data_IF_591788574850
#
_entry.id   IF_591788574850
#
_cell.length_a   1.000
_cell.length_b   1.000
_cell.length_c   1.000
_cell.angle_alpha   90.00
_cell.angle_beta   90.00
_cell.angle_gamma   90.00
#
_symmetry.space_group_name_H-M   'P 1'
#
loop_
_entity.id
_entity.type
_entity.pdbx_description
1 polymer ?
#
# COMPACT_ATOMS: atom_id res chain seq x y z
N UNK A 1 1.81 20.48 1.07
CA UNK A 1 2.18 19.30 1.12
C UNK A 1 1.69 17.93 2.08
N UNK A 2 2.30 17.95 3.25
CA UNK A 2 1.84 17.71 4.54
C UNK A 2 0.56 17.60 4.75
N UNK A 3 -0.05 18.68 5.29
CA UNK A 3 -1.81 18.95 5.40
C UNK A 3 -2.44 18.36 4.48
N UNK A 4 -2.30 18.36 3.27
CA UNK A 4 -2.74 17.40 2.22
C UNK A 4 -2.97 15.93 2.45
N UNK A 5 -1.75 15.33 2.40
CA UNK A 5 -2.26 14.01 2.73
C UNK A 5 -2.36 13.46 4.02
N UNK A 6 -1.70 14.45 4.88
CA UNK A 6 -2.73 13.73 6.14
C UNK A 6 -4.49 13.96 6.07
N UNK A 7 -4.64 15.18 5.26
CA UNK A 7 -5.76 15.61 5.46
C UNK A 7 -6.58 14.12 4.67
N UNK A 8 -5.95 13.74 3.57
CA UNK A 8 -6.32 12.51 2.62
C UNK A 8 -6.60 11.80 3.49
N UNK A 9 -5.66 10.99 4.41
CA UNK A 9 -5.41 9.94 5.09
C UNK A 9 -6.51 9.74 5.89
N UNK A 10 -7.36 11.21 7.10
CA UNK A 10 -7.84 11.09 7.46
C UNK A 10 -9.51 11.07 6.83
N UNK A 11 -9.64 11.73 5.38
CA UNK A 11 -10.77 11.41 4.84
C UNK A 11 -11.02 10.12 4.22
N UNK A 12 -9.59 8.89 4.30
CA UNK A 12 -9.73 7.85 3.94
C UNK A 12 -10.95 6.47 4.02
N UNK A 13 -11.46 6.75 5.29
CA UNK A 13 -12.48 5.77 5.79
C UNK A 13 -13.74 6.82 5.13
N UNK A 14 -14.04 7.86 4.60
CA UNK A 14 -14.93 8.35 3.74
C UNK A 14 -15.07 7.92 1.96
N UNK A 15 -13.73 8.12 1.79
CA UNK A 15 -13.06 8.19 0.57
C UNK A 15 -13.21 6.62 0.31
N UNK A 16 -13.16 5.04 0.73
CA UNK A 16 -13.31 4.26 0.64
C UNK A 16 -14.64 3.96 0.69
N UNK A 17 -15.40 4.62 1.61
CA UNK A 17 -17.04 4.85 1.40
C UNK A 17 -17.98 5.15 0.41
N UNK A 18 -16.96 6.24 -0.50
CA UNK A 18 -17.73 6.67 -1.45
C UNK A 18 -17.49 5.88 -2.72
N UNK A 19 -16.03 5.53 -2.77
CA UNK A 19 -15.38 4.31 -3.74
C UNK A 19 -16.51 2.95 -3.78
N UNK A 20 -16.62 2.58 -3.01
CA UNK A 20 -17.80 1.82 -2.87
C UNK A 20 -18.83 1.76 -3.01
N UNK A 21 -19.59 2.82 -2.92
CA UNK A 21 -21.19 3.49 -3.05
C UNK A 21 -20.90 3.83 -4.62
N UNK A 22 -20.37 4.13 -5.02
CA UNK A 22 -19.82 4.03 -6.57
C UNK A 22 -19.82 2.93 -7.46
N UNK A 23 -19.26 1.69 -7.20
CA UNK A 23 -18.75 0.22 -7.51
C UNK A 23 -20.52 -0.34 -7.06
N UNK A 24 -21.37 -0.05 -6.20
CA UNK A 24 -22.68 -0.57 -5.58
C UNK A 24 -23.66 -0.92 -6.84
N UNK A 25 -23.64 0.00 -7.07
CA UNK A 25 -24.96 0.09 -8.58
C UNK A 25 -24.59 -1.43 -9.29
N UNK A 26 -23.12 -1.48 -10.16
CA UNK A 26 -23.03 -2.54 -11.03
C UNK A 26 -22.84 -3.91 -10.37
N UNK A 27 -23.07 -4.37 -8.81
CA UNK A 27 -23.35 -5.34 -8.28
C UNK A 27 -24.69 -5.81 -7.99
N UNK A 28 -24.56 -7.59 -8.06
CA UNK A 28 -25.85 -7.61 -7.50
C UNK A 28 -26.35 -7.75 -6.39
N UNK A 29 -27.04 -7.97 -5.93
CA UNK A 29 -28.40 -7.76 -5.28
C UNK A 29 -27.59 -8.62 -3.53
N UNK A 30 -26.79 -9.58 -3.81
CA UNK A 30 -25.91 -10.48 -2.62
C UNK A 30 -24.49 -9.84 -2.36
N UNK A 31 -23.79 -9.36 -3.81
CA UNK A 31 -22.71 -8.57 -3.50
C UNK A 31 -22.51 -7.55 -2.71
N UNK A 32 -23.30 -6.77 -3.11
CA UNK A 32 -23.43 -5.64 -2.36
C UNK A 32 -24.26 -5.66 -0.96
N UNK A 33 -24.31 -6.83 -0.41
CA UNK A 33 -23.92 -6.76 1.25
C UNK A 33 -22.61 -6.88 1.55
N UNK A 34 -21.74 -7.87 0.83
CA UNK A 34 -20.69 -8.27 1.18
C UNK A 34 -19.72 -6.69 0.83
N UNK A 35 -20.30 -5.70 0.00
CA UNK A 35 -19.27 -4.28 0.17
C UNK A 35 -19.63 -3.48 0.97
N UNK A 36 -20.87 -3.97 1.84
CA UNK A 36 -20.93 -3.10 3.36
C UNK A 36 -20.43 -3.62 4.11
N UNK A 37 -19.53 -5.24 4.22
CA UNK A 37 -18.60 -5.68 5.08
C UNK A 37 -17.59 -4.51 4.58
N UNK A 38 -17.22 -4.56 3.29
CA UNK A 38 -15.50 -4.59 2.83
C UNK A 38 -15.54 -2.85 3.31
N UNK A 39 -16.21 -2.02 3.59
CA UNK A 39 -15.83 -0.87 4.16
C UNK A 39 -14.88 -0.88 4.92
N UNK A 40 -15.51 -1.02 6.10
CA UNK A 40 -14.81 -0.76 7.79
C UNK A 40 -13.79 -1.93 7.68
N UNK A 41 -13.40 -2.71 6.90
CA UNK A 41 -12.40 -3.99 6.51
C UNK A 41 -11.20 -3.39 5.80
N UNK A 42 -11.58 -2.55 4.95
CA UNK A 42 -11.01 -1.56 4.49
C UNK A 42 -10.17 -0.32 4.98
N UNK A 43 -11.18 0.11 5.55
CA UNK A 43 -10.83 1.55 6.55
C UNK A 43 -9.50 0.48 7.65
N UNK A 44 -9.61 -0.24 8.28
CA UNK A 44 -9.26 -1.27 9.26
C UNK A 44 -7.64 -1.42 8.25
N UNK A 45 -8.17 -2.01 7.15
CA UNK A 45 -6.17 -2.41 6.22
C UNK A 45 -5.63 -1.19 6.30
N UNK A 46 -6.71 0.23 5.88
CA UNK A 46 -5.71 1.42 6.13
C UNK A 46 -4.87 1.53 7.07
N UNK A 47 -5.66 2.06 8.11
CA UNK A 47 -5.37 2.12 9.38
C UNK A 47 -4.34 1.14 9.79
N UNK A 48 -4.48 0.06 10.09
CA UNK A 48 -3.16 -0.87 10.26
C UNK A 48 -2.09 -0.18 9.11
N UNK A 49 -2.37 -0.54 7.38
CA UNK A 49 -1.12 0.03 6.98
C UNK A 49 -0.23 0.94 7.46
N UNK A 50 -1.14 2.44 7.69
CA UNK A 50 -0.48 3.83 8.57
C UNK A 50 0.36 3.47 9.40
N UNK A 51 -0.07 2.47 10.28
CA UNK A 51 0.18 2.15 11.45
C UNK A 51 1.49 1.79 11.31
N UNK A 52 1.85 0.50 10.45
CA UNK A 52 2.70 -0.37 10.05
C UNK A 52 3.64 0.25 9.02
N UNK A 53 3.42 1.89 8.58
CA UNK A 53 4.38 2.60 7.42
C UNK A 53 5.24 2.93 9.04
N UNK A 54 4.41 3.58 9.93
CA UNK A 54 4.58 4.53 10.66
C UNK A 54 5.65 3.72 11.97
N UNK A 55 5.47 2.79 12.38
CA UNK A 55 6.08 2.03 13.21
C UNK A 55 6.55 0.53 13.15
N UNK A 56 6.90 0.41 11.93
CA UNK A 56 7.99 -0.44 11.65
C UNK A 56 8.74 -0.02 10.68
N UNK A 57 8.13 0.31 9.65
CA UNK A 57 8.97 0.64 8.10
C UNK A 57 9.75 1.88 8.27
N UNK A 58 9.21 2.80 9.44
CA UNK A 58 10.00 4.13 9.31
C UNK A 58 11.20 3.91 10.32
N UNK A 59 11.24 3.61 11.69
CA UNK A 59 12.29 2.39 12.05
C UNK A 59 13.31 2.22 11.42
N UNK A 60 13.04 1.03 10.21
CA UNK A 60 13.72 0.43 9.54
C UNK A 60 14.59 1.17 8.57
N UNK A 61 13.88 2.33 8.03
CA UNK A 61 14.52 2.87 6.92
C UNK A 61 15.14 4.32 7.33
N UNK A 62 15.25 5.23 8.25
CA UNK A 62 15.67 6.21 8.80
C UNK A 62 16.86 5.97 9.48
N UNK A 63 17.35 4.84 9.96
CA UNK A 63 18.38 4.48 10.97
C UNK A 63 19.14 3.87 9.46
N UNK A 64 18.81 2.66 8.69
CA UNK A 64 19.48 2.38 7.47
C UNK A 64 19.70 3.97 6.24
N UNK A 65 19.18 4.48 5.88
CA UNK A 65 19.34 5.95 5.58
C UNK A 65 20.70 6.57 6.19
N UNK A 66 20.30 6.56 7.43
CA UNK A 66 21.57 7.15 8.65
C UNK A 66 22.45 6.89 8.72
N UNK A 67 22.70 5.59 8.18
CA UNK A 67 23.86 4.83 8.25
C UNK A 67 24.15 4.13 7.16
N UNK A 68 24.10 4.58 5.96
CA UNK A 68 24.75 4.34 4.58
C UNK A 68 25.97 5.57 4.29
N UNK A 69 26.70 5.09 3.99
CA UNK A 69 27.90 5.98 3.68
C UNK A 69 28.50 6.81 4.84
N UNK A 70 27.93 6.42 5.67
CA UNK A 70 27.96 8.13 6.73
C UNK A 70 30.16 8.26 7.16
N UNK A 71 30.58 6.81 6.92
CA UNK A 71 32.05 7.31 7.14
C UNK A 71 32.13 8.00 5.75
N UNK A 72 31.93 8.24 5.00
CA UNK A 72 32.70 8.86 3.75
C UNK A 72 31.95 10.14 3.12
N UNK A 73 30.48 10.31 3.72
CA UNK A 73 29.55 11.40 3.20
C UNK A 73 29.39 11.97 4.25
N UNK A 74 29.53 13.04 4.49
CA UNK A 74 28.87 14.45 5.56
C UNK A 74 27.01 14.09 4.97
N UNK A 75 26.51 13.29 6.28
CA UNK A 75 24.59 13.31 5.79
C UNK A 75 24.37 14.69 6.00
N UNK A 76 23.48 15.25 5.18
CA UNK A 76 22.94 16.59 5.44
C UNK A 76 21.31 16.05 4.87
N UNK A 77 20.37 16.17 5.91
CA UNK A 77 18.78 16.19 5.76
C UNK A 77 18.43 17.06 5.63
N UNK A 78 17.61 16.92 4.28
CA UNK A 78 16.75 18.73 3.36
C UNK A 78 15.45 17.90 4.28
N UNK A 79 15.06 18.82 5.64
CA UNK A 79 13.33 18.48 6.06
C UNK A 79 12.21 18.44 5.19
N UNK A 80 12.22 19.15 3.71
CA UNK A 80 11.19 19.11 2.86
C UNK A 80 11.60 17.32 2.26
N UNK A 81 12.68 16.97 2.07
CA UNK A 81 12.73 15.41 1.68
C UNK A 81 12.46 14.32 2.34
N UNK A 82 12.74 14.40 3.64
CA UNK A 82 12.04 13.94 4.63
C UNK A 82 10.71 13.99 4.80
N UNK A 83 9.94 15.45 4.84
CA UNK A 83 8.81 15.01 5.10
C UNK A 83 7.84 14.59 3.79
N UNK A 84 8.75 14.41 2.93
CA UNK A 84 8.09 14.25 1.40
C UNK A 84 8.30 12.11 1.72
N UNK A 85 9.45 11.71 1.90
CA UNK A 85 9.28 10.70 1.96
C UNK A 85 8.05 9.89 2.97
N UNK A 86 8.42 10.61 4.41
CA UNK A 86 7.67 9.88 5.56
C UNK A 86 6.53 10.42 4.94
N UNK A 87 5.72 11.55 4.66
CA UNK A 87 4.15 11.43 4.22
C UNK A 87 4.16 10.70 3.09
N UNK A 88 4.72 10.32 1.97
CA UNK A 88 4.09 9.04 0.64
C UNK A 88 4.43 8.00 1.25
N UNK A 89 5.40 7.70 2.09
CA UNK A 89 5.08 6.31 2.54
C UNK A 89 4.33 5.93 3.22
N UNK A 90 3.59 6.71 4.53
CA UNK A 90 2.57 6.40 4.90
C UNK A 90 1.62 6.61 4.29
N UNK A 91 1.01 7.01 2.97
CA UNK A 91 0.20 7.15 2.28
C UNK A 91 -0.20 5.75 1.48
N UNK A 92 0.90 5.66 1.02
CA UNK A 92 0.97 4.97 -0.47
C UNK A 92 1.11 3.32 0.51
N UNK A 93 1.70 3.18 1.21
CA UNK A 93 1.86 1.73 2.20
C UNK A 93 0.41 1.78 2.75
N UNK A 94 -0.01 2.57 3.53
CA UNK A 94 -1.59 2.57 3.56
C UNK A 94 -2.60 2.28 2.64
N UNK A 95 -2.80 2.56 1.54
CA UNK A 95 -3.49 2.16 0.41
C UNK A 95 -2.80 0.97 -0.13
N UNK A 96 -2.06 0.64 0.06
CA UNK A 96 -1.14 -0.82 -0.57
C UNK A 96 -2.02 -1.90 0.57
N UNK A 97 -2.26 -1.98 2.00
CA UNK A 97 -2.90 -2.44 2.76
C UNK A 97 -4.36 -2.60 2.49
N UNK A 98 -4.60 -1.98 1.21
CA UNK A 98 -6.09 -2.60 0.94
C UNK A 98 -6.14 -3.39 -0.30
N UNK A 99 -5.15 -3.91 -0.54
CA UNK A 99 -4.44 -4.36 -2.15
C UNK A 99 -5.10 -5.91 -1.97
N UNK A 100 -4.62 -6.60 -0.26
CA UNK A 100 -4.93 -7.86 -0.09
C UNK A 100 -6.93 -8.05 -0.24
N UNK A 101 -7.40 -7.11 0.54
CA UNK A 101 -9.06 -7.08 0.54
C UNK A 101 -9.54 -6.99 -0.63
N UNK A 102 -8.45 -6.25 -1.60
CA UNK A 102 -9.12 -5.37 -2.60
C UNK A 102 -9.74 -7.27 -3.81
N UNK A 103 -8.44 -7.92 -4.03
CA UNK A 103 -8.01 -8.75 -4.66
C UNK A 103 -8.91 -10.10 -3.95
N UNK A 104 -8.92 -10.28 -3.03
CA UNK A 104 -9.95 -10.88 -1.88
C UNK A 104 -11.64 -10.59 -3.04
N UNK A 105 -11.54 -9.39 -2.53
CA UNK A 105 -13.13 -9.26 -3.30
C UNK A 105 -13.35 -9.45 -4.86
N UNK A 106 -12.52 -9.44 -5.66
CA UNK A 106 -12.46 -9.34 -6.43
C UNK A 106 -12.32 -10.66 -7.43
N UNK A 107 -11.61 -11.76 -6.65
CA UNK A 107 -11.39 -12.90 -6.62
C UNK A 107 -12.66 -13.68 -6.96
N UNK A 108 -13.70 -13.35 -5.56
CA UNK A 108 -14.88 -13.69 -5.19
C UNK A 108 -16.24 -13.41 -5.70
N UNK A 109 -15.99 -11.98 -6.66
CA UNK A 109 -17.18 -12.14 -7.37
C UNK A 109 -16.98 -12.21 -9.33
N UNK A 110 -15.69 -13.08 -8.85
CA UNK A 110 -15.09 -14.16 -10.06
C UNK A 110 -14.37 -12.96 -11.38
N UNK A 111 -13.93 -12.12 -11.01
CA UNK A 111 -13.44 -10.89 -11.92
C UNK A 111 -12.46 -11.64 -12.06
N UNK A 112 -11.55 -12.28 -11.14
CA UNK A 112 -9.98 -12.56 -11.16
C UNK A 112 -9.85 -13.53 -10.49
N UNK A 113 -8.41 -14.28 -10.96
CA UNK A 113 -8.54 -15.77 -10.72
C UNK A 113 -7.01 -15.76 -9.69
N UNK A 114 -6.80 -16.55 -8.70
CA UNK A 114 -5.63 -17.14 -8.04
C UNK A 114 -4.47 -17.36 -9.21
N UNK A 115 -4.64 -18.23 -9.80
CA UNK A 115 -3.77 -18.59 -11.46
C UNK A 115 -2.99 -17.46 -12.25
N UNK A 116 -4.46 -16.45 -12.54
CA UNK A 116 -4.05 -15.34 -13.61
C UNK A 116 -2.81 -14.59 -12.59
N UNK A 117 -3.19 -13.90 -11.73
CA UNK A 117 -2.14 -13.17 -10.45
C UNK A 117 -1.02 -14.31 -10.65
N UNK A 118 -1.15 -15.24 -9.88
CA UNK A 118 0.40 -16.32 -9.69
C UNK A 118 1.09 -16.85 -11.15
N UNK A 119 0.24 -16.81 -12.62
CA UNK A 119 1.19 -16.38 -13.81
C UNK A 119 1.57 -15.19 -14.06
N UNK A 120 1.39 -14.25 -13.71
CA UNK A 120 1.91 -12.92 -13.52
C UNK A 120 2.65 -11.88 -12.65
N UNK A 121 2.77 -12.42 -11.71
CA UNK A 121 3.82 -12.09 -10.22
C UNK A 121 4.60 -11.24 -10.86
N UNK A 122 5.46 -11.66 -12.09
CA UNK A 122 6.99 -10.65 -12.99
C UNK A 122 6.13 -9.15 -13.15
N UNK A 123 5.20 -9.44 -12.75
CA UNK A 123 4.26 -7.53 -13.92
C UNK A 123 3.87 -7.25 -12.47
N UNK A 124 3.58 -7.95 -11.55
CA UNK A 124 3.53 -6.99 -10.40
C UNK A 124 4.58 -6.59 -9.63
N UNK A 125 5.68 -7.39 -9.52
CA UNK A 125 7.00 -6.93 -9.38
C UNK A 125 7.18 -5.89 -9.90
N UNK A 126 6.90 -5.60 -11.40
CA UNK A 126 7.59 -4.24 -11.69
C UNK A 126 6.95 -2.83 -11.30
N UNK A 127 5.52 -3.38 -11.38
CA UNK A 127 4.41 -2.37 -10.84
C UNK A 127 4.89 -2.13 -9.27
N UNK A 128 5.72 -3.12 -8.76
CA UNK A 128 5.75 -2.66 -7.02
C UNK A 128 7.42 -1.86 -7.39
N UNK A 129 7.90 -2.01 -8.14
CA UNK A 129 9.43 -1.58 -8.57
C UNK A 129 9.20 -0.21 -8.95
N UNK A 130 7.96 -0.25 -9.64
CA UNK A 130 7.97 1.69 -10.03
C UNK A 130 7.25 2.12 -8.99
N UNK A 131 6.25 1.70 -7.93
CA UNK A 131 5.73 2.31 -7.01
C UNK A 131 6.47 2.81 -6.11
N UNK A 132 7.51 2.10 -6.12
CA UNK A 132 9.07 1.99 -4.60
C UNK A 132 9.30 2.69 -5.55
N UNK A 133 9.84 3.33 -6.77
CA UNK A 133 10.66 4.23 -7.17
C UNK A 133 9.88 5.88 -7.24
N UNK A 134 8.65 5.87 -7.10
CA UNK A 134 7.88 6.89 -6.67
C UNK A 134 8.06 7.23 -5.14
N UNK A 135 7.91 6.78 -4.14
CA UNK A 135 7.37 6.56 -3.02
C UNK A 135 8.76 7.23 -2.35
N UNK A 136 10.19 6.21 -2.49
CA UNK A 136 11.33 6.51 -2.16
C UNK A 136 11.65 7.70 -2.49
N UNK A 137 12.93 8.41 -2.10
CA UNK A 137 13.48 10.05 -2.00
C UNK A 137 14.58 9.41 -3.45
N UNK A 138 15.09 8.25 -2.95
CA UNK A 138 16.40 7.88 -4.05
C UNK A 138 15.80 6.81 -4.18
N UNK A 139 16.40 7.00 -6.17
CA UNK A 139 16.36 5.32 -6.38
C UNK A 139 17.49 4.06 -6.29
N UNK A 140 18.02 3.97 -5.35
CA UNK A 140 18.77 3.24 -5.11
C UNK A 140 18.61 1.88 -4.58
N UNK A 141 19.00 1.00 -4.61
CA UNK A 141 17.99 -1.00 -4.91
C UNK A 141 18.00 -0.90 -3.50
N UNK A 142 18.84 -0.21 -2.87
CA UNK A 142 18.26 -0.96 -0.96
C UNK A 142 17.27 -0.01 -0.46
N UNK A 143 17.01 1.24 -0.46
CA UNK A 143 15.79 1.68 -0.03
C UNK A 143 14.55 1.51 -0.86
N UNK A 144 15.07 1.09 -2.06
CA UNK A 144 13.89 0.72 -2.66
C UNK A 144 13.36 -0.78 -2.61
N UNK A 145 14.45 -1.46 -2.17
CA UNK A 145 14.09 -2.89 -1.48
C UNK A 145 13.27 -3.26 -0.46
N UNK A 146 13.38 -2.06 0.40
CA UNK A 146 13.06 -1.91 1.82
C UNK A 146 10.96 -1.49 1.43
N UNK A 147 10.89 -0.75 0.86
CA UNK A 147 9.52 -0.39 0.39
C UNK A 147 8.84 -1.58 -0.67
N UNK A 148 9.84 -2.54 -1.61
CA UNK A 148 9.47 -3.68 -2.59
C UNK A 148 9.20 -4.53 -1.28
N UNK A 149 9.49 -4.97 -0.49
CA UNK A 149 9.72 -5.92 0.26
C UNK A 149 8.23 -5.97 0.57
N UNK A 150 8.04 -4.66 1.78
CA UNK A 150 6.28 -5.16 2.74
C UNK A 150 5.12 -5.40 1.01
N UNK A 151 5.63 -4.74 0.10
CA UNK A 151 4.53 -4.63 -1.14
C UNK A 151 4.46 -5.81 -1.77
N UNK A 152 5.52 -6.57 -2.42
CA UNK A 152 5.23 -8.12 -2.31
C UNK A 152 4.82 -9.10 -1.38
N UNK A 153 5.47 -8.66 0.08
CA UNK A 153 4.20 -9.94 0.43
C UNK A 153 2.74 -9.11 0.59
N UNK A 154 2.58 -7.93 0.75
CA UNK A 154 0.73 -7.53 0.45
C UNK A 154 0.40 -8.20 -0.81
N UNK A 155 1.09 -8.47 -2.15
CA UNK A 155 0.55 -8.96 -3.20
C UNK A 155 0.14 -10.25 -2.81
N UNK A 156 1.24 -10.96 -2.43
CA UNK A 156 1.14 -12.93 -2.15
C UNK A 156 -0.01 -12.50 -1.35
N UNK A 157 -0.37 -11.90 -0.37
CA UNK A 157 -1.51 -12.13 0.74
C UNK A 157 -2.60 -11.93 0.08
N UNK A 158 -2.68 -11.46 -1.04
CA UNK A 158 -4.11 -11.18 -1.99
C UNK A 158 -3.87 -12.21 -2.91
N UNK A 159 -3.11 -13.26 -3.21
CA UNK A 159 -3.19 -14.14 -4.43
C UNK A 159 -3.61 -15.27 -2.92
N UNK A 160 -2.56 -15.59 -1.98
CA UNK A 160 -3.29 -16.10 -1.10
C UNK A 160 -4.87 -16.55 -0.92
N UNK A 161 -5.62 -15.31 -0.57
CA UNK A 161 -6.56 -14.76 -0.24
C UNK A 161 -7.76 -14.61 -1.77
N UNK A 162 -7.29 -14.41 -2.88
CA UNK A 162 -7.76 -15.13 -3.84
C UNK A 162 -8.09 -16.36 -3.64
N UNK A 163 -7.28 -17.81 -3.62
CA UNK A 163 -7.55 -19.20 -3.79
C UNK A 163 -8.41 -19.54 -2.60
N UNK A 164 -8.79 -18.94 -1.40
CA UNK A 164 -9.51 -18.89 -0.36
C UNK A 164 -11.14 -18.33 -0.69
N UNK A 165 -10.91 -17.62 -1.43
CA UNK A 165 -12.19 -16.62 -2.03
C UNK A 165 -13.54 -17.90 -2.73
#
# INVERSE_FOLDING_TARGET
KVALLCGVILAMPFIVYQVARFIAPGLTKSEKRYLWVLVPGATLCFITGVAFAYFVMLPAALPFLGSFMADLIEQNWAIGEYLSFVTSLLFWIGVAFELPLFVYFLAKAGVIDAQTLSKNRKYAIIAIAVLAAVITPTVDPLNMALVMGPLIVLYELGVILARIA
#
